data_IF_377035637181
#
_entry.id   IF_377035637181
#
_cell.length_a   1.000
_cell.length_b   1.000
_cell.length_c   1.000
_cell.angle_alpha   90.00
_cell.angle_beta   90.00
_cell.angle_gamma   90.00
#
_symmetry.space_group_name_H-M   'P 1'
#
loop_
_entity.id
_entity.type
_entity.pdbx_description
1 polymer ?
#
# COMPACT_ATOMS: atom_id res chain seq x y z
N UNK A 1 25.59 -5.36 7.50
CA UNK A 1 25.13 -4.09 6.55
C UNK A 1 24.45 -3.01 7.84
N UNK A 2 24.34 -1.81 6.83
CA UNK A 2 23.94 -0.79 7.68
C UNK A 2 23.13 -1.12 9.17
N UNK A 3 22.38 -2.47 9.37
CA UNK A 3 22.20 -2.46 10.54
C UNK A 3 23.01 -3.26 11.72
N UNK A 4 23.79 -3.70 11.05
CA UNK A 4 24.92 -4.36 11.69
C UNK A 4 25.82 -3.27 12.39
N UNK A 5 26.46 -2.53 11.44
CA UNK A 5 26.97 -1.49 11.95
C UNK A 5 26.79 -0.43 12.81
N UNK A 6 25.54 -0.18 12.76
CA UNK A 6 24.24 0.51 13.57
C UNK A 6 24.53 -0.18 15.18
N UNK A 7 23.98 -1.53 15.08
CA UNK A 7 24.17 -2.38 16.21
C UNK A 7 25.61 -2.73 16.97
N UNK A 8 26.75 -3.00 15.98
CA UNK A 8 27.28 -2.70 16.73
C UNK A 8 28.77 -1.11 17.53
N UNK A 9 28.17 0.20 16.58
CA UNK A 9 28.07 1.08 17.30
C UNK A 9 27.16 1.21 18.27
N UNK A 10 26.27 0.43 18.67
CA UNK A 10 25.24 0.88 19.90
C UNK A 10 26.11 -0.07 21.03
N UNK A 11 26.64 -1.06 20.64
CA UNK A 11 27.23 -2.08 21.34
C UNK A 11 28.71 -1.06 21.92
N UNK A 12 29.04 -0.62 21.14
CA UNK A 12 30.40 0.60 21.15
C UNK A 12 30.44 1.55 21.90
N UNK A 13 29.19 1.95 22.34
CA UNK A 13 29.37 3.28 22.75
C UNK A 13 29.46 4.21 21.72
N UNK A 14 29.03 3.99 20.65
CA UNK A 14 29.98 4.90 19.31
C UNK A 14 28.63 5.21 18.66
N UNK A 15 27.12 5.72 19.28
CA UNK A 15 25.89 5.96 18.25
C UNK A 15 26.62 7.16 18.08
N UNK A 16 26.19 7.86 16.33
CA UNK A 16 25.92 9.16 16.07
C UNK A 16 24.67 9.57 16.59
N UNK A 17 24.36 11.00 16.22
CA UNK A 17 23.06 11.54 16.85
C UNK A 17 22.03 11.52 15.97
N UNK A 18 23.05 11.17 14.57
CA UNK A 18 21.89 11.21 13.60
C UNK A 18 22.18 9.69 12.04
N UNK A 19 21.39 8.73 12.04
CA UNK A 19 21.55 7.84 10.39
C UNK A 19 20.61 8.65 9.69
N UNK A 20 20.94 9.08 8.59
CA UNK A 20 20.13 9.50 7.33
C UNK A 20 20.80 8.42 5.90
N UNK A 21 19.80 7.51 5.40
CA UNK A 21 20.45 6.51 4.68
C UNK A 21 19.29 7.21 3.23
N UNK A 22 18.68 8.10 3.34
CA UNK A 22 17.38 8.24 2.60
C UNK A 22 17.95 7.88 0.84
N UNK A 23 19.57 8.83 1.07
CA UNK A 23 20.11 8.87 -1.07
C UNK A 23 20.68 7.33 -0.81
N UNK A 24 20.52 6.21 0.16
CA UNK A 24 21.01 4.94 -0.24
C UNK A 24 19.70 3.80 0.08
N UNK A 25 18.95 4.42 -0.04
CA UNK A 25 16.94 3.37 0.08
C UNK A 25 17.98 1.99 -0.56
N UNK A 26 17.61 0.75 -0.28
CA UNK A 26 17.88 -0.82 -0.41
C UNK A 26 16.91 -1.18 -1.28
N UNK A 27 17.19 -1.61 -2.90
CA UNK A 27 16.13 -2.18 -3.35
C UNK A 27 15.45 -3.39 -2.50
N UNK A 28 13.86 -3.99 -3.01
CA UNK A 28 13.03 -4.79 -2.07
C UNK A 28 13.40 -6.19 -2.53
N UNK A 29 14.24 -6.21 -3.83
CA UNK A 29 13.99 -7.86 -4.33
C UNK A 29 15.28 -8.55 -3.74
N UNK A 30 14.52 -9.99 -3.34
CA UNK A 30 15.01 -10.68 -2.79
C UNK A 30 15.14 -11.15 -1.08
N UNK A 31 14.82 -9.31 -0.54
CA UNK A 31 14.93 -8.40 0.73
C UNK A 31 14.18 -9.68 1.45
N UNK A 32 14.56 -9.92 3.12
CA UNK A 32 14.14 -10.91 3.98
C UNK A 32 12.44 -10.66 4.06
N UNK A 33 11.74 -11.72 3.78
CA UNK A 33 10.47 -11.49 3.81
C UNK A 33 9.48 -11.63 5.12
N UNK A 34 8.83 -10.90 6.00
CA UNK A 34 8.12 -10.89 7.01
C UNK A 34 7.20 -12.33 7.57
N UNK A 35 7.69 -13.10 8.29
CA UNK A 35 7.15 -14.33 8.29
C UNK A 35 6.35 -14.52 9.84
N UNK A 36 5.21 -15.09 10.03
CA UNK A 36 4.69 -14.91 11.35
C UNK A 36 3.90 -16.21 11.47
N UNK A 37 4.38 -17.03 12.81
CA UNK A 37 4.14 -18.18 12.98
C UNK A 37 2.92 -17.60 13.41
N UNK A 38 1.66 -18.83 12.89
CA UNK A 38 0.05 -19.23 13.46
C UNK A 38 -0.55 -18.54 14.80
N UNK A 39 0.36 -18.55 15.32
CA UNK A 39 -0.56 -18.65 16.88
C UNK A 39 -0.06 -16.92 16.89
N UNK A 40 1.23 -16.58 16.88
CA UNK A 40 1.27 -14.84 17.04
C UNK A 40 0.48 -14.59 15.89
N UNK A 41 -0.06 -14.87 15.21
CA UNK A 41 -0.46 -14.38 13.62
C UNK A 41 -2.54 -14.25 14.49
N UNK A 42 -2.59 -15.17 15.02
CA UNK A 42 -3.81 -15.63 15.96
C UNK A 42 -4.10 -14.41 16.89
N UNK A 43 -2.92 -14.46 17.90
CA UNK A 43 -2.89 -13.63 18.58
C UNK A 43 -2.48 -11.94 18.20
N UNK A 44 -2.06 -11.35 17.43
CA UNK A 44 -1.91 -9.87 17.24
C UNK A 44 -2.91 -9.57 16.13
N UNK A 45 -3.49 -10.31 15.21
CA UNK A 45 -4.20 -10.20 13.85
C UNK A 45 -5.06 -10.53 13.86
N UNK A 46 -5.54 -11.90 14.36
CA UNK A 46 -6.75 -12.85 14.25
C UNK A 46 -6.48 -13.61 12.98
N UNK A 47 -7.47 -13.36 12.00
CA UNK A 47 -6.91 -14.47 10.69
C UNK A 47 -5.95 -13.89 9.50
N UNK A 48 -5.63 -12.56 9.63
CA UNK A 48 -4.85 -12.05 8.49
C UNK A 48 -3.14 -11.21 9.02
N UNK A 49 -2.38 -11.49 7.41
CA UNK A 49 -0.82 -10.96 7.65
C UNK A 49 -1.07 -9.70 7.01
N UNK A 50 0.61 -9.26 7.19
CA UNK A 50 0.37 -8.27 6.19
C UNK A 50 2.09 -7.85 5.69
N UNK A 51 2.66 -7.09 3.99
CA UNK A 51 3.58 -7.47 3.96
C UNK A 51 3.63 -6.24 2.94
N UNK A 52 4.92 -5.54 2.50
CA UNK A 52 5.23 -4.72 1.73
C UNK A 52 5.17 -5.76 0.66
N UNK A 53 4.71 -5.25 -0.49
CA UNK A 53 5.25 -5.37 -2.19
C UNK A 53 5.80 -4.64 -2.61
N UNK A 54 6.03 -3.23 -2.42
CA UNK A 54 6.73 -2.15 -2.09
C UNK A 54 6.86 -1.07 -1.57
N UNK A 55 7.63 -0.36 -1.74
CA UNK A 55 8.06 1.22 -0.33
C UNK A 55 7.97 2.37 -1.53
N UNK A 56 7.93 3.24 -1.01
CA UNK A 56 7.86 4.81 -1.29
C UNK A 56 6.24 5.37 -2.15
N UNK A 57 6.32 6.33 -2.36
CA UNK A 57 5.48 6.95 -3.20
C UNK A 57 5.46 8.26 -3.90
N UNK A 58 5.05 8.59 -5.50
CA UNK A 58 6.28 9.59 -6.01
C UNK A 58 5.34 10.69 -5.93
N UNK A 59 4.31 10.53 -5.16
CA UNK A 59 3.08 12.27 -5.20
C UNK A 59 4.39 13.27 -3.58
N UNK A 60 3.91 14.45 -3.52
CA UNK A 60 4.50 15.28 -2.80
C UNK A 60 3.34 15.84 -1.67
N UNK A 61 2.21 14.85 -1.30
CA UNK A 61 1.50 15.34 -0.17
C UNK A 61 1.92 15.79 0.80
N UNK A 62 1.45 17.21 0.76
CA UNK A 62 2.56 17.93 2.23
C UNK A 62 1.98 17.17 3.72
N UNK A 63 0.81 16.66 4.13
CA UNK A 63 0.64 15.59 4.83
C UNK A 63 1.44 14.54 5.37
N UNK A 64 2.08 14.22 4.38
CA UNK A 64 2.07 12.38 4.14
C UNK A 64 3.75 12.38 4.61
N UNK A 65 3.88 11.45 5.81
CA UNK A 65 5.79 11.44 5.98
C UNK A 65 6.12 10.66 5.00
N UNK A 66 5.43 9.93 3.94
CA UNK A 66 6.11 8.52 3.68
C UNK A 66 7.53 9.19 2.78
N UNK A 67 7.32 10.18 1.95
CA UNK A 67 8.24 10.76 1.09
C UNK A 67 9.68 11.10 1.81
N UNK A 68 9.71 11.13 3.22
CA UNK A 68 10.57 11.48 4.20
C UNK A 68 11.21 9.98 5.13
N UNK A 69 10.20 9.06 4.50
CA UNK A 69 11.01 8.01 5.30
C UNK A 69 10.84 7.02 4.38
N UNK A 70 10.22 6.61 3.46
CA UNK A 70 10.64 5.37 2.68
C UNK A 70 10.95 5.81 1.03
N UNK A 71 10.96 7.38 0.68
CA UNK A 71 11.39 7.93 -0.53
C UNK A 71 10.36 8.00 -1.39
N UNK A 72 10.65 8.77 -2.37
CA UNK A 72 9.66 9.43 -4.09
C UNK A 72 9.69 8.24 -5.33
N UNK A 73 10.97 7.04 -4.85
CA UNK A 73 11.28 6.00 -5.84
C UNK A 73 10.46 5.06 -5.19
N UNK A 74 9.42 4.60 -6.07
CA UNK A 74 8.63 3.04 -5.87
C UNK A 74 10.06 1.99 -5.51
N UNK A 75 10.29 1.21 -4.63
CA UNK A 75 10.89 0.15 -4.89
C UNK A 75 10.01 -1.05 -4.40
N UNK A 76 9.81 -2.13 -5.65
CA UNK A 76 9.21 -3.22 -5.55
C UNK A 76 9.54 -4.33 -5.29
N UNK A 77 9.31 -5.74 -4.41
CA UNK A 77 9.65 -6.54 -4.55
C UNK A 77 9.37 -7.83 -5.71
N UNK A 78 10.19 -8.47 -6.33
CA UNK A 78 9.92 -9.62 -7.60
C UNK A 78 8.22 -10.00 -7.21
N UNK A 79 7.74 -10.95 -8.37
CA UNK A 79 6.85 -11.21 -8.02
C UNK A 79 6.74 -12.89 -7.31
N UNK A 80 7.83 -13.08 -7.58
CA UNK A 80 8.74 -14.44 -7.18
C UNK A 80 8.83 -14.35 -5.76
N UNK A 81 8.88 -13.32 -4.62
CA UNK A 81 9.26 -12.95 -3.69
C UNK A 81 7.46 -12.90 -2.69
N UNK A 82 6.75 -12.15 -3.51
CA UNK A 82 5.33 -11.99 -3.23
C UNK A 82 4.68 -13.47 -3.32
N UNK A 83 5.02 -14.59 -4.07
CA UNK A 83 4.41 -15.49 -4.21
C UNK A 83 4.76 -16.74 -2.77
N UNK A 84 5.95 -16.83 -2.89
CA UNK A 84 6.78 -17.32 -1.67
C UNK A 84 6.21 -16.98 -0.28
N UNK A 85 6.11 -15.50 0.25
CA UNK A 85 5.71 -15.04 1.12
C UNK A 85 3.94 -15.32 1.56
N UNK A 86 3.34 -15.54 0.21
CA UNK A 86 1.70 -15.93 0.26
C UNK A 86 1.36 -17.42 0.23
N UNK A 87 2.41 -17.66 -0.27
CA UNK A 87 2.50 -19.93 0.33
C UNK A 87 2.64 -20.24 1.03
N UNK A 88 4.05 -19.71 2.02
CA UNK A 88 4.68 -19.76 2.96
C UNK A 88 3.12 -19.62 4.30
N UNK A 89 2.62 -18.68 4.07
CA UNK A 89 1.84 -17.74 4.70
C UNK A 89 0.08 -19.21 4.52
N UNK A 90 -0.10 -19.44 3.55
CA UNK A 90 -1.29 -20.44 2.66
C UNK A 90 -1.31 -21.85 3.61
N UNK A 91 -0.09 -22.03 3.65
CA UNK A 91 0.66 -23.53 4.86
C UNK A 91 0.39 -23.48 6.03
N UNK A 92 0.25 -22.37 6.89
CA UNK A 92 -0.25 -22.50 7.84
C UNK A 92 -1.44 -22.03 8.26
N UNK A 93 -2.76 -22.05 6.83
CA UNK A 93 -3.56 -21.63 6.82
C UNK A 93 -4.47 -20.17 6.74
N UNK A 94 -3.05 -19.06 6.68
CA UNK A 94 -3.61 -17.93 6.57
C UNK A 94 -4.33 -17.63 4.91
N UNK A 95 -5.55 -16.82 4.84
CA UNK A 95 -5.94 -16.59 3.52
C UNK A 95 -5.59 -15.02 3.37
N UNK A 96 -6.08 -14.29 4.36
CA UNK A 96 -6.18 -12.89 4.38
C UNK A 96 -5.04 -12.01 4.46
N UNK A 97 -5.07 -11.24 3.71
CA UNK A 97 -3.33 -10.12 3.57
C UNK A 97 -3.60 -8.88 3.36
N UNK A 98 -2.69 -8.34 3.84
CA UNK A 98 -3.00 -6.69 3.80
C UNK A 98 -1.74 -6.61 3.01
N UNK A 99 -1.59 -5.98 1.92
CA UNK A 99 -0.65 -4.95 1.11
C UNK A 99 -0.52 -3.67 1.66
N UNK A 100 1.00 -3.77 2.24
CA UNK A 100 0.93 -2.40 3.15
C UNK A 100 1.59 -1.76 2.23
N UNK A 101 2.05 -1.68 0.88
CA UNK A 101 2.47 -0.32 -0.22
C UNK A 101 1.89 0.64 -0.19
N UNK A 102 2.67 2.20 0.14
CA UNK A 102 2.31 3.51 0.47
C UNK A 102 1.28 3.40 -0.64
N UNK A 103 1.29 2.96 -1.96
CA UNK A 103 0.22 3.34 -3.13
C UNK A 103 0.51 1.68 -4.05
N UNK A 104 0.05 0.64 -3.55
CA UNK A 104 0.48 -0.29 -4.90
C UNK A 104 0.06 -0.18 -6.35
N UNK A 105 -0.58 0.86 -6.77
CA UNK A 105 -1.11 1.39 -8.11
C UNK A 105 0.50 2.07 -8.52
N UNK A 106 1.04 2.52 -7.67
CA UNK A 106 2.50 2.94 -8.13
C UNK A 106 3.29 1.70 -7.82
N UNK A 107 3.19 1.03 -7.44
CA UNK A 107 4.28 -0.09 -7.59
C UNK A 107 4.65 -0.52 -9.13
N UNK A 108 6.17 -0.84 -9.12
CA UNK A 108 6.33 -0.92 -10.90
C UNK A 108 6.10 -2.42 -10.93
N UNK A 109 6.28 -3.05 -10.17
CA UNK A 109 5.61 -5.01 -10.68
C UNK A 109 4.30 -5.49 -10.04
N UNK A 110 3.69 -4.00 -10.00
CA UNK A 110 1.85 -4.42 -9.97
C UNK A 110 1.30 -5.64 -10.76
N UNK A 111 1.66 -5.39 -12.02
CA UNK A 111 0.92 -6.45 -12.89
C UNK A 111 1.68 -7.76 -12.85
N UNK A 112 3.24 -7.68 -13.11
CA UNK A 112 3.55 -9.31 -12.59
C UNK A 112 3.53 -9.93 -11.21
N UNK A 113 3.06 -8.97 -10.36
CA UNK A 113 2.28 -9.62 -8.85
C UNK A 113 1.22 -9.70 -9.43
N UNK A 114 -0.01 -9.15 -9.75
CA UNK A 114 -1.42 -9.40 -10.20
C UNK A 114 -1.69 -10.82 -11.23
N UNK A 115 -0.68 -11.07 -12.02
CA UNK A 115 -0.85 -11.96 -12.82
C UNK A 115 -0.44 -13.34 -12.15
N UNK A 116 0.94 -13.30 -11.43
CA UNK A 116 0.99 -14.31 -10.24
C UNK A 116 -0.15 -14.69 -9.36
N UNK A 117 -0.46 -13.83 -9.12
CA UNK A 117 -1.77 -14.22 -8.14
C UNK A 117 -3.45 -14.38 -8.51
N UNK A 118 -3.21 -14.09 -10.00
CA UNK A 118 -4.68 -14.57 -11.18
C UNK A 118 -4.44 -16.28 -11.03
N UNK A 119 -3.32 -16.46 -11.43
CA UNK A 119 -2.41 -17.89 -11.67
C UNK A 119 -2.87 -18.77 -10.48
N UNK A 120 -2.23 -18.31 -9.44
CA UNK A 120 -2.46 -19.48 -7.73
C UNK A 120 -3.69 -19.28 -7.61
N UNK A 121 -5.11 -18.51 -8.02
CA UNK A 121 -6.12 -18.54 -7.71
C UNK A 121 -7.23 -19.13 -8.53
N UNK A 122 -6.88 -18.83 -10.07
CA UNK A 122 -8.30 -19.24 -11.12
C UNK A 122 -7.08 -20.76 -11.67
N UNK A 123 -6.03 -21.25 -11.68
CA UNK A 123 -5.24 -22.83 -11.78
C UNK A 123 -5.10 -23.22 -10.97
N UNK A 124 -4.74 -22.80 -9.88
CA UNK A 124 -4.48 -23.86 -8.71
C UNK A 124 -5.33 -23.73 -7.56
N UNK A 125 -6.54 -23.20 -7.39
CA UNK A 125 -7.82 -22.89 -6.94
C UNK A 125 -7.26 -22.21 -4.81
N UNK A 126 -6.25 -21.70 -5.02
CA UNK A 126 -5.91 -20.86 -3.80
C UNK A 126 -6.49 -20.08 -3.42
N UNK A 127 -7.25 -19.89 -2.21
CA UNK A 127 -7.85 -19.07 -1.76
C UNK A 127 -7.35 -17.59 -1.44
N UNK A 128 -6.91 -16.82 -2.00
CA UNK A 128 -6.12 -15.29 -1.41
C UNK A 128 -6.82 -14.13 -1.82
N UNK A 129 -7.54 -13.53 -0.08
CA UNK A 129 -8.06 -12.34 0.09
C UNK A 129 -6.76 -11.09 0.20
N UNK A 130 -7.13 -9.68 -0.49
CA UNK A 130 -6.19 -8.62 -0.17
C UNK A 130 -7.40 -7.76 -0.02
N UNK A 131 -6.41 -6.71 0.82
CA UNK A 131 -6.91 -5.66 1.25
C UNK A 131 -5.36 -4.60 0.98
N UNK A 132 -5.57 -3.90 -0.22
CA UNK A 132 -4.75 -2.97 -0.44
C UNK A 132 -5.05 -1.25 -0.56
N UNK A 133 -3.91 -0.99 -0.45
CA UNK A 133 -3.85 0.95 -0.62
C UNK A 133 -3.63 1.45 -1.92
N UNK A 134 -4.18 2.43 -2.57
CA UNK A 134 -4.53 2.78 -4.10
C UNK A 134 -4.61 4.85 -3.40
N UNK A 135 -4.36 5.46 -4.74
CA UNK A 135 -4.51 6.66 -4.92
C UNK A 135 -5.64 6.62 -6.08
N UNK A 136 -6.65 7.54 -6.09
CA UNK A 136 -7.68 8.03 -6.43
C UNK A 136 -7.24 7.88 -8.14
N UNK A 137 -6.39 7.32 -8.53
CA UNK A 137 -6.26 7.79 -10.29
C UNK A 137 -5.79 6.06 -10.46
N UNK A 138 -5.81 5.11 -9.71
CA UNK A 138 -5.67 3.84 -10.48
C UNK A 138 -6.76 3.32 -11.32
N UNK A 139 -8.27 3.36 -11.46
CA UNK A 139 -8.37 3.55 -12.50
C UNK A 139 -8.22 3.83 -13.57
N UNK A 140 -7.26 4.74 -13.84
CA UNK A 140 -6.82 5.35 -15.08
C UNK A 140 -5.87 4.11 -15.53
N UNK A 141 -5.24 3.20 -15.06
CA UNK A 141 -3.99 2.53 -15.09
C UNK A 141 -4.90 1.33 -15.75
N UNK A 142 -4.35 1.24 -17.04
CA UNK A 142 -4.90 0.19 -18.04
C UNK A 142 -5.07 -0.81 -17.50
N UNK A 143 -6.35 -1.89 -17.13
CA UNK A 143 -6.27 -3.13 -16.36
C UNK A 143 -5.82 -3.50 -14.84
N UNK A 144 -5.85 -2.55 -14.58
CA UNK A 144 -4.92 -2.37 -13.24
C UNK A 144 -6.59 -3.11 -11.98
N UNK A 145 -7.74 -2.42 -12.11
CA UNK A 145 -8.64 -2.58 -11.18
C UNK A 145 -9.25 -4.32 -11.62
N UNK A 146 -9.35 -4.84 -12.50
CA UNK A 146 -9.96 -5.98 -13.23
C UNK A 146 -8.56 -6.52 -12.92
N UNK A 147 -7.43 -6.47 -12.88
CA UNK A 147 -6.17 -7.65 -12.61
C UNK A 147 -6.53 -7.86 -11.14
N UNK A 148 -6.74 -6.23 -10.15
CA UNK A 148 -6.57 -6.47 -8.98
C UNK A 148 -8.10 -7.30 -8.41
N UNK A 149 -9.18 -7.38 -8.89
CA UNK A 149 -10.23 -8.36 -8.27
C UNK A 149 -10.22 -9.40 -8.62
N UNK A 150 -9.32 -9.87 -9.93
CA UNK A 150 -8.93 -11.33 -10.13
C UNK A 150 -8.13 -11.85 -9.01
N UNK A 151 -6.96 -11.47 -8.59
CA UNK A 151 -5.72 -11.36 -8.19
C UNK A 151 -6.30 -11.23 -6.73
N UNK A 152 -7.35 -10.77 -6.04
CA UNK A 152 -8.52 -11.16 -4.86
C UNK A 152 -8.34 -9.90 -3.68
N UNK A 153 -7.81 -8.63 -4.69
CA UNK A 153 -8.14 -7.59 -3.93
C UNK A 153 -9.74 -7.43 -3.83
N UNK A 154 -10.31 -7.60 -2.41
CA UNK A 154 -11.51 -7.68 -2.59
C UNK A 154 -11.98 -6.43 -1.29
N UNK A 155 -10.77 -5.65 -0.97
CA UNK A 155 -11.10 -4.18 -0.08
C UNK A 155 -9.63 -3.83 -0.67
N UNK A 156 -10.39 -1.99 -0.68
CA UNK A 156 -9.19 -1.10 -1.21
C UNK A 156 -9.47 -0.14 -0.46
N UNK A 157 -8.62 0.32 0.61
CA UNK A 157 -8.24 2.09 1.06
C UNK A 157 -7.61 2.80 0.27
N UNK A 158 -8.82 3.97 -0.16
CA UNK A 158 -8.62 5.00 -1.10
C UNK A 158 -8.18 6.73 -0.91
N UNK A 159 -7.14 6.82 -0.47
CA UNK A 159 -6.79 8.25 -0.03
C UNK A 159 -7.73 9.21 -1.04
N UNK A 160 -8.91 9.61 -0.71
CA UNK A 160 -9.80 10.52 -1.03
C UNK A 160 -9.51 11.76 -0.55
N UNK A 161 -9.53 12.09 0.68
CA UNK A 161 -8.52 13.24 1.40
C UNK A 161 -9.86 14.35 1.86
N UNK A 162 -10.25 15.06 0.43
CA UNK A 162 -11.54 16.03 0.09
C UNK A 162 -11.79 15.72 -0.76
N UNK A 163 -13.49 16.62 -1.23
CA UNK A 163 -14.00 17.04 -1.92
C UNK A 163 -14.16 18.61 -2.17
N UNK A 164 -13.03 18.86 -1.36
CA UNK A 164 -12.93 20.77 -1.84
C UNK A 164 -11.50 20.67 -2.60
N UNK A 165 -11.27 21.04 -3.83
CA UNK A 165 -10.40 21.36 -4.69
C UNK A 165 -9.28 22.08 -4.29
N UNK A 166 -9.74 23.18 -3.36
CA UNK A 166 -8.72 24.27 -3.42
C UNK A 166 -8.17 23.29 -2.06
N UNK A 167 -8.71 23.01 -0.50
CA UNK A 167 -8.08 22.31 0.01
C UNK A 167 -6.66 21.02 -0.29
N UNK A 168 -7.66 20.08 -1.73
CA UNK A 168 -6.91 19.51 -2.20
C UNK A 168 -5.47 19.81 -2.96
N UNK A 169 -5.15 21.29 -3.70
CA UNK A 169 -4.29 21.71 -4.01
C UNK A 169 -3.43 22.08 -2.67
N UNK A 170 -3.99 22.80 -1.80
CA UNK A 170 -2.72 23.51 -1.04
C UNK A 170 -2.05 22.21 -0.01
N UNK A 171 -3.19 20.76 -0.52
CA UNK A 171 -2.39 19.66 0.36
C UNK A 171 -1.58 19.20 -0.54
N UNK A 172 -0.82 19.60 -1.66
CA UNK A 172 -0.28 19.03 -2.71
C UNK A 172 -0.91 17.69 -3.39
N UNK A 173 -2.15 17.90 -3.22
CA UNK A 173 -2.93 16.74 -4.11
C UNK A 173 -3.54 16.41 -4.99
N UNK A 174 -2.41 16.90 -6.23
CA UNK A 174 -2.89 17.42 -7.35
C UNK A 174 -3.59 15.86 -8.24
N UNK A 175 -2.89 14.46 -8.06
CA UNK A 175 -3.78 13.33 -8.62
C UNK A 175 -4.88 13.06 -7.82
N UNK A 176 -5.95 14.01 -7.00
CA UNK A 176 -7.12 13.75 -6.73
C UNK A 176 -7.90 14.57 -7.55
N UNK A 177 -8.83 13.87 -8.82
CA UNK A 177 -9.33 14.47 -9.58
C UNK A 177 -11.12 14.56 -8.81
N UNK A 178 -11.39 15.65 -7.92
CA UNK A 178 -13.22 15.05 -7.66
C UNK A 178 -14.15 14.51 -8.67
N UNK A 179 -14.01 14.77 -9.88
CA UNK A 179 -14.70 14.70 -10.82
C UNK A 179 -14.43 13.18 -11.33
N UNK A 180 -13.45 12.86 -11.38
CA UNK A 180 -12.89 11.12 -11.19
C UNK A 180 -13.65 10.21 -10.09
N UNK A 181 -13.83 10.59 -9.00
CA UNK A 181 -14.28 9.82 -8.18
C UNK A 181 -15.21 9.30 -8.25
N UNK A 182 -16.79 9.38 -8.83
CA UNK A 182 -17.95 8.60 -9.07
C UNK A 182 -17.45 7.37 -10.01
N UNK A 183 -16.19 7.78 -10.92
CA UNK A 183 -15.99 6.77 -12.34
C UNK A 183 -14.75 5.75 -11.38
N UNK A 184 -14.32 6.30 -10.23
CA UNK A 184 -13.07 5.22 -10.00
C UNK A 184 -13.27 4.06 -9.03
N UNK A 185 -14.66 5.22 -7.85
CA UNK A 185 -15.75 3.95 -7.13
C UNK A 185 -16.78 2.91 -7.92
N UNK A 186 -17.24 3.35 -8.71
CA UNK A 186 -17.74 2.42 -9.84
C UNK A 186 -16.69 1.30 -10.36
N UNK A 187 -15.85 1.74 -11.05
CA UNK A 187 -14.75 1.50 -11.38
C UNK A 187 -14.82 -0.33 -10.26
N UNK A 188 -14.18 -0.16 -9.09
CA UNK A 188 -13.79 -1.17 -8.03
C UNK A 188 -15.13 -1.60 -7.55
N UNK A 189 -16.13 -0.84 -7.75
CA UNK A 189 -17.71 -1.72 -7.43
C UNK A 189 -17.91 -2.99 -8.36
N UNK A 190 -17.70 -2.31 -9.78
CA UNK A 190 -17.66 -3.77 -11.17
C UNK A 190 -17.03 -4.64 -10.55
N UNK A 191 -16.02 -4.79 -9.77
CA UNK A 191 -15.35 -6.06 -9.77
C UNK A 191 -15.23 -6.39 -8.46
N UNK A 192 -16.31 -6.37 -7.54
CA UNK A 192 -16.70 -6.69 -6.57
C UNK A 192 -16.59 -6.78 -5.27
N UNK A 193 -15.06 -5.30 -5.39
CA UNK A 193 -14.42 -5.00 -4.10
C UNK A 193 -15.04 -3.93 -3.58
N UNK A 194 -14.92 -4.21 -2.44
CA UNK A 194 -15.44 -2.98 -0.78
C UNK A 194 -14.71 -1.76 -0.85
N UNK A 195 -15.08 -0.72 -1.53
CA UNK A 195 -13.79 0.56 -1.03
C UNK A 195 -14.28 1.21 0.26
N UNK A 196 -13.03 1.92 1.07
CA UNK A 196 -13.34 2.79 1.89
C UNK A 196 -12.05 3.79 1.81
N UNK A 197 -12.98 4.85 1.74
CA UNK A 197 -12.27 6.25 1.31
C UNK A 197 -11.55 7.05 3.00
N UNK A 198 -10.23 7.18 2.76
CA UNK A 198 -10.28 8.06 3.77
C UNK A 198 -10.11 9.38 2.92
N UNK A 199 -10.77 9.86 4.42
CA UNK A 199 -11.37 11.76 4.44
C UNK A 199 -10.49 12.41 5.78
N UNK A 200 -9.90 13.67 5.15
CA UNK A 200 -9.58 14.66 6.08
C UNK A 200 -10.18 15.61 6.62
N UNK A 201 -11.15 16.17 7.85
CA UNK A 201 -11.51 16.80 8.57
C UNK A 201 -10.52 18.16 8.59
N UNK A 202 -10.28 19.23 8.61
CA UNK A 202 -9.95 20.32 9.01
C UNK A 202 -8.62 20.90 8.54
N UNK A 203 -8.73 20.64 6.65
CA UNK A 203 -7.71 21.02 6.15
C UNK A 203 -7.82 23.31 6.41
N UNK A 204 -6.79 23.66 6.49
CA UNK A 204 -6.85 24.93 6.69
C UNK A 204 -7.73 25.96 6.40
N UNK A 205 -8.02 25.54 4.95
CA UNK A 205 -8.82 26.39 4.29
C UNK A 205 -10.51 25.87 4.80
N UNK A 206 -10.78 24.69 5.21
CA UNK A 206 -11.72 24.17 5.61
C UNK A 206 -12.87 25.11 7.20
N UNK A 207 -14.15 24.87 6.78
CA UNK A 207 -15.14 26.01 7.44
C UNK A 207 -16.20 24.95 8.03
N UNK A 208 -16.60 25.25 8.72
CA UNK A 208 -17.62 24.22 9.43
C UNK A 208 -19.03 24.17 8.28
N UNK A 209 -19.41 24.76 7.84
CA UNK A 209 -20.26 25.07 6.92
C UNK A 209 -19.75 24.06 5.56
N UNK A 210 -18.17 24.28 4.77
CA UNK A 210 -17.92 23.09 3.65
C UNK A 210 -17.61 21.94 4.37
N UNK A 211 -17.51 21.56 5.43
CA UNK A 211 -17.34 19.78 6.31
C UNK A 211 -18.90 19.41 6.36
N UNK A 212 -20.05 20.66 7.15
CA UNK A 212 -21.05 19.90 7.01
C UNK A 212 -21.72 19.84 5.35
N UNK A 213 -21.46 20.21 4.37
CA UNK A 213 -21.82 19.69 2.87
C UNK A 213 -20.61 18.51 2.53
N UNK A 214 -19.50 18.57 2.82
CA UNK A 214 -19.03 17.13 2.68
C UNK A 214 -19.35 16.02 3.16
N UNK A 215 -19.91 15.80 4.03
CA UNK A 215 -20.77 14.98 4.37
C UNK A 215 -22.06 14.50 4.44
#
# INVERSE_FOLDING_TARGET
>A
GQLDDLLRAAYCNELRPLYNFMNDLPGLEGAATPYLPLDVVRRTAGVRTSFDAGRGCPFLCSFCTIINVQGRKSRARSADDVERLIRANLSQGVHNFFITDDNLARNQNWEAIFDRLIRMREEEGLRIRIVAQVDTMAHRIRGFIAKAGRAGVNRVFIGLESINPDSLKEARKGQNQITEYRAMLQAWHRVGTLTYAGYILGFPGDTPASIERDI
#
